data_IF_051803947937
#
_entry.id   IF_051803947937
#
_cell.length_a   1.000
_cell.length_b   1.000
_cell.length_c   1.000
_cell.angle_alpha   90.00
_cell.angle_beta   90.00
_cell.angle_gamma   90.00
#
_symmetry.space_group_name_H-M   'P 1'
#
loop_
_entity.id
_entity.type
_entity.pdbx_description
1 polymer ?
#
# COMPACT_ATOMS: atom_id res chain seq x y z
N UNK A 1 -6.51 9.44 27.02
CA UNK A 1 -5.71 8.23 26.36
C UNK A 1 -5.21 8.31 25.10
N UNK A 2 -3.86 8.47 25.39
CA UNK A 2 -2.79 9.33 24.30
C UNK A 2 -3.15 8.41 22.93
N UNK A 3 -3.80 8.69 21.54
CA UNK A 3 -3.72 8.41 20.42
C UNK A 3 -2.40 7.87 20.41
N UNK A 4 -1.82 6.71 20.11
CA UNK A 4 -1.01 6.17 19.90
C UNK A 4 -0.93 5.89 18.49
N UNK A 5 -0.17 6.76 17.66
CA UNK A 5 -0.03 6.23 16.31
C UNK A 5 1.18 5.41 16.49
N UNK A 6 0.44 4.15 15.61
CA UNK A 6 1.85 3.13 15.77
C UNK A 6 2.76 2.97 14.38
N UNK A 7 3.51 3.76 14.43
CA UNK A 7 4.34 4.11 12.94
C UNK A 7 5.66 4.18 13.38
N UNK A 8 6.60 3.12 14.01
CA UNK A 8 7.75 3.16 14.51
C UNK A 8 8.79 3.13 12.93
N UNK A 9 8.07 3.01 12.00
CA UNK A 9 8.75 3.67 10.88
C UNK A 9 8.81 5.22 10.48
N UNK A 10 8.18 5.76 10.74
CA UNK A 10 7.48 7.71 10.87
C UNK A 10 9.16 8.37 11.07
N UNK A 11 9.60 8.04 11.70
CA UNK A 11 10.99 8.98 11.67
C UNK A 11 11.92 8.90 11.13
N UNK A 12 12.31 7.48 10.75
CA UNK A 12 12.91 6.92 9.66
C UNK A 12 12.84 7.00 8.24
N UNK A 13 11.59 7.57 7.94
CA UNK A 13 11.27 7.46 6.57
C UNK A 13 11.15 9.51 6.49
N UNK A 14 11.45 9.74 7.96
CA UNK A 14 11.40 12.13 8.07
C UNK A 14 12.55 11.73 8.13
N UNK A 15 13.94 11.52 8.22
CA UNK A 15 15.00 11.09 8.20
C UNK A 15 15.85 10.86 7.36
N UNK A 16 15.27 10.04 6.73
CA UNK A 16 15.73 9.61 4.90
C UNK A 16 15.22 10.74 4.07
N UNK A 17 14.58 11.51 4.29
CA UNK A 17 13.96 12.30 3.13
C UNK A 17 14.69 13.97 3.79
N UNK A 18 15.63 13.97 4.82
CA UNK A 18 16.04 15.33 5.04
C UNK A 18 17.59 15.27 4.29
N UNK A 19 18.13 14.35 3.69
CA UNK A 19 18.93 14.54 2.54
C UNK A 19 18.91 14.22 1.23
N UNK A 20 19.02 16.25 0.67
CA UNK A 20 18.52 16.42 -0.31
C UNK A 20 19.78 16.17 -1.75
N UNK A 21 20.79 15.37 -0.86
CA UNK A 21 21.67 15.23 -2.39
C UNK A 21 22.13 14.02 -3.12
N UNK A 22 20.87 13.20 -2.99
CA UNK A 22 20.90 12.08 -4.18
C UNK A 22 19.65 12.15 -5.14
N UNK A 23 20.00 12.98 -6.35
CA UNK A 23 19.10 12.56 -7.65
C UNK A 23 19.09 11.53 -8.00
N UNK A 24 18.68 10.58 -7.84
CA UNK A 24 18.41 8.91 -8.27
C UNK A 24 17.13 9.36 -8.83
N UNK A 25 16.63 9.32 -10.20
CA UNK A 25 15.95 9.19 -11.04
C UNK A 25 14.94 8.28 -10.94
N UNK A 26 13.62 8.26 -9.75
CA UNK A 26 13.60 7.27 -8.83
C UNK A 26 12.74 6.43 -10.07
N UNK A 27 13.50 4.64 -10.11
CA UNK A 27 12.86 3.78 -10.65
C UNK A 27 11.70 3.71 -10.09
N UNK A 28 10.56 3.31 -10.89
CA UNK A 28 9.08 2.95 -10.64
C UNK A 28 9.47 1.14 -9.23
N UNK A 29 9.61 1.64 -8.10
CA UNK A 29 9.55 0.09 -7.22
C UNK A 29 8.67 -0.88 -7.75
N UNK A 30 7.70 -0.54 -8.31
CA UNK A 30 6.77 -1.56 -8.73
C UNK A 30 7.04 -1.91 -9.35
N UNK A 31 7.93 -2.07 -10.69
CA UNK A 31 8.42 -2.32 -11.82
C UNK A 31 9.76 -2.91 -11.28
N UNK A 32 10.58 -2.25 -10.49
CA UNK A 32 11.57 -3.06 -10.34
C UNK A 32 11.64 -4.34 -9.12
N UNK A 33 10.88 -4.16 -7.97
CA UNK A 33 11.01 -5.21 -6.98
C UNK A 33 10.45 -6.62 -7.57
N UNK A 34 9.68 -6.73 -8.10
CA UNK A 34 8.95 -8.05 -9.06
C UNK A 34 9.96 -8.96 -9.89
N UNK A 35 11.23 -7.74 -10.46
CA UNK A 35 12.46 -8.35 -11.50
C UNK A 35 13.64 -9.23 -10.49
N UNK A 36 13.43 -8.76 -9.33
CA UNK A 36 14.68 -9.00 -8.38
C UNK A 36 13.61 -10.44 -7.41
N UNK A 37 14.63 -11.59 -7.53
CA UNK A 37 14.17 -12.94 -6.89
C UNK A 37 14.50 -12.56 -5.38
N UNK A 38 14.05 -11.78 -4.82
CA UNK A 38 14.08 -11.87 -3.82
C UNK A 38 12.79 -11.13 -2.36
N UNK A 39 11.70 -11.79 -2.61
CA UNK A 39 10.66 -11.37 -2.59
C UNK A 39 10.56 -10.79 -0.62
N UNK A 40 10.79 -11.70 -0.04
CA UNK A 40 11.39 -11.40 1.54
C UNK A 40 11.68 -9.85 1.63
N UNK A 41 13.07 -9.42 1.47
CA UNK A 41 13.46 -8.44 1.07
C UNK A 41 12.56 -7.23 0.34
N UNK A 42 11.79 -7.47 -0.84
CA UNK A 42 11.20 -6.33 -1.60
C UNK A 42 9.65 -6.59 -0.66
N UNK A 43 9.02 -7.27 0.09
CA UNK A 43 8.17 -7.30 0.89
C UNK A 43 7.03 -8.18 0.45
N UNK A 44 7.52 -8.87 -1.10
CA UNK A 44 6.38 -9.21 -1.91
C UNK A 44 6.03 -10.61 -1.17
N UNK A 45 4.69 -10.86 -1.24
CA UNK A 45 4.33 -11.96 -0.75
C UNK A 45 3.12 -12.59 -1.46
N UNK A 46 3.12 -12.18 -2.56
CA UNK A 46 2.26 -13.18 -3.25
C UNK A 46 2.78 -12.46 -5.01
N UNK A 47 2.61 -13.48 -5.98
CA UNK A 47 3.12 -13.34 -7.29
C UNK A 47 1.44 -13.58 -8.17
N UNK A 48 1.08 -13.27 -8.77
CA UNK A 48 -0.02 -13.84 -9.36
C UNK A 48 0.15 -13.90 -11.42
N UNK A 49 -0.70 -13.75 -12.01
CA UNK A 49 0.05 -13.77 -13.27
C UNK A 49 0.04 -12.37 -14.31
N UNK A 50 -1.10 -11.30 -13.70
CA UNK A 50 -1.25 -9.98 -14.26
C UNK A 50 -0.78 -8.94 -13.04
N UNK A 51 -1.00 -9.77 -11.44
CA UNK A 51 -0.91 -8.45 -10.31
C UNK A 51 -0.31 -9.90 -9.15
N UNK A 52 1.05 -9.20 -8.89
CA UNK A 52 1.27 -9.05 -7.26
C UNK A 52 0.64 -8.50 -5.97
N UNK A 53 1.20 -8.98 -5.03
CA UNK A 53 0.86 -8.43 -3.44
C UNK A 53 2.21 -7.91 -3.12
N UNK A 54 2.00 -6.59 -2.75
CA UNK A 54 3.14 -6.16 -1.68
C UNK A 54 3.01 -5.57 -0.65
N UNK A 55 3.91 -5.67 0.73
CA UNK A 55 3.10 -5.37 1.75
C UNK A 55 3.65 -3.66 1.55
N UNK A 56 2.52 -2.31 2.41
CA UNK A 56 3.39 -1.63 2.49
C UNK A 56 4.45 -1.62 3.50
N UNK A 57 5.49 -0.85 3.05
CA UNK A 57 7.11 -0.48 3.85
C UNK A 57 6.41 0.89 4.88
N UNK A 58 5.42 1.55 4.53
CA UNK A 58 5.24 2.69 5.61
C UNK A 58 3.40 2.58 5.81
N UNK A 59 3.18 0.99 6.46
CA UNK A 59 1.91 0.88 6.56
C UNK A 59 1.09 1.96 7.41
N UNK A 60 -0.47 1.72 7.45
CA UNK A 60 -0.92 2.89 8.53
C UNK A 60 -1.52 1.62 9.34
N UNK A 61 -1.91 0.34 9.48
CA UNK A 61 -2.03 -0.22 10.34
C UNK A 61 -1.33 -1.48 9.78
N UNK A 62 -0.70 -2.71 11.05
CA UNK A 62 -0.47 -3.71 10.63
C UNK A 62 -0.74 -4.84 9.44
N UNK A 63 -0.39 -5.25 8.48
CA UNK A 63 -1.44 -6.07 7.69
C UNK A 63 -1.66 -5.08 6.30
N UNK A 64 -1.25 -4.09 6.12
CA UNK A 64 -1.42 -3.17 5.39
C UNK A 64 -0.74 -3.52 4.22
N UNK A 65 -1.35 -4.11 2.87
CA UNK A 65 -0.60 -4.95 1.68
C UNK A 65 -0.64 -3.53 0.67
N UNK A 66 -0.63 -3.86 -0.69
CA UNK A 66 -1.28 -3.21 -2.00
C UNK A 66 -0.78 -4.35 -2.82
N UNK A 67 -1.78 -4.31 -3.59
CA UNK A 67 -2.21 -5.24 -5.19
C UNK A 67 -1.63 -4.15 -6.15
N UNK A 68 -1.10 -4.70 -7.00
CA UNK A 68 -0.23 -3.85 -8.15
C UNK A 68 -0.37 -4.88 -9.70
N UNK A 69 -0.50 -4.31 -10.10
CA UNK A 69 -0.15 -4.96 -11.68
C UNK A 69 1.10 -4.71 -12.19
N UNK A 70 1.54 -5.56 -12.78
CA UNK A 70 2.49 -5.78 -13.18
C UNK A 70 3.53 -4.64 -14.33
N UNK A 71 1.91 -3.98 -15.02
CA UNK A 71 2.35 -3.44 -16.35
C UNK A 71 2.19 -1.86 -15.25
N UNK A 72 3.19 -1.39 -15.81
CA UNK A 72 3.32 0.18 -15.51
C UNK A 72 2.20 0.76 -15.97
N UNK A 73 1.46 1.46 -14.92
CA UNK A 73 0.37 2.27 -15.64
C UNK A 73 -0.75 3.14 -14.43
N UNK A 74 -0.83 4.29 -14.68
CA UNK A 74 -1.42 5.07 -13.48
C UNK A 74 -3.02 4.96 -14.30
N UNK A 75 -3.41 4.59 -15.42
CA UNK A 75 -4.53 4.70 -15.78
C UNK A 75 -5.92 3.28 -15.72
N UNK A 76 -6.28 3.35 -14.45
CA UNK A 76 -7.76 2.57 -14.44
C UNK A 76 -8.89 1.63 -15.09
N UNK A 77 -9.21 2.83 -16.12
CA UNK A 77 -10.40 2.67 -17.35
C UNK A 77 -9.21 1.75 -18.32
N UNK A 78 -8.10 2.16 -18.18
CA UNK A 78 -6.77 1.33 -19.14
C UNK A 78 -5.98 0.05 -19.41
N UNK A 79 -7.33 -0.61 -17.17
CA UNK A 79 -6.51 -1.71 -17.25
C UNK A 79 -7.76 -2.83 -18.39
N UNK A 80 -6.80 -3.92 -18.62
CA UNK A 80 -7.59 -4.79 -19.31
C UNK A 80 -8.53 -5.61 -18.12
N UNK A 81 -9.42 -6.19 -18.87
CA UNK A 81 -10.57 -7.37 -17.86
C UNK A 81 -9.58 -8.77 -17.70
N UNK A 82 -8.94 -9.20 -17.63
CA UNK A 82 -7.61 -9.87 -16.70
C UNK A 82 -7.48 -9.36 -15.67
N UNK A 83 -6.48 -8.04 -15.94
CA UNK A 83 -5.63 -7.34 -14.98
C UNK A 83 -6.61 -7.42 -14.01
N UNK A 84 -7.82 -6.73 -14.30
CA UNK A 84 -8.98 -5.84 -13.22
C UNK A 84 -9.50 -7.26 -12.20
N UNK A 85 -10.10 -8.57 -12.91
CA UNK A 85 -10.33 -9.40 -12.51
C UNK A 85 -9.52 -10.39 -11.67
N UNK A 86 -8.02 -10.29 -12.05
CA UNK A 86 -7.25 -10.66 -11.10
C UNK A 86 -7.10 -9.57 -10.01
N UNK A 87 -7.09 -8.35 -10.21
CA UNK A 87 -6.87 -7.69 -8.84
C UNK A 87 -7.66 -7.34 -7.72
N UNK A 88 -9.19 -7.60 -8.51
CA UNK A 88 -10.42 -7.93 -7.48
C UNK A 88 -9.97 -9.12 -7.07
N UNK A 89 -9.51 -10.35 -7.46
CA UNK A 89 -9.29 -11.93 -7.18
C UNK A 89 -8.45 -11.74 -5.50
N UNK A 90 -7.45 -11.21 -6.00
CA UNK A 90 -6.46 -10.63 -4.75
C UNK A 90 -7.03 -10.06 -3.91
N UNK A 91 -7.46 -9.31 -4.06
CA UNK A 91 -8.35 -8.04 -2.74
C UNK A 91 -9.79 -9.32 -2.19
N UNK A 92 -9.86 -10.22 -3.10
CA UNK A 92 -10.73 -10.77 -2.06
C UNK A 92 -10.18 -11.80 -0.87
N UNK A 93 -8.68 -12.79 -1.43
CA UNK A 93 -8.42 -13.52 -0.99
C UNK A 93 -7.14 -12.70 -0.18
N UNK A 94 -7.25 -11.56 -0.18
CA UNK A 94 -5.85 -10.10 0.62
C UNK A 94 -7.32 -10.18 1.86
N UNK A 95 -8.53 -9.42 1.66
CA UNK A 95 -9.40 -9.84 3.23
C UNK A 95 -9.71 -10.86 3.79
N UNK A 96 -9.42 -12.39 2.87
CA UNK A 96 -9.94 -13.15 3.42
C UNK A 96 -8.27 -14.04 4.22
N UNK A 97 -7.43 -13.86 3.87
CA UNK A 97 -6.15 -14.37 5.12
C UNK A 97 -5.98 -13.12 6.18
N UNK A 98 -5.75 -11.60 5.68
CA UNK A 98 -6.38 -11.25 7.10
C UNK A 98 -6.96 -11.28 7.93
N UNK A 99 -8.33 -11.38 7.32
CA UNK A 99 -9.52 -11.87 8.07
C UNK A 99 -8.65 -13.11 9.51
N UNK A 100 -8.30 -14.37 8.34
CA UNK A 100 -7.97 -15.33 9.14
C UNK A 100 -7.15 -15.03 10.20
N UNK A 101 -5.98 -14.38 10.11
CA UNK A 101 -4.56 -14.30 10.41
C UNK A 101 -4.57 -13.30 11.88
N UNK A 102 -5.31 -12.09 11.34
CA UNK A 102 -4.90 -11.07 12.28
C UNK A 102 -6.57 -10.97 13.17
N UNK A 103 -7.63 -11.03 12.69
CA UNK A 103 -9.48 -10.61 12.81
C UNK A 103 -9.46 -9.66 13.24
N UNK A 104 -8.88 -8.77 11.84
CA UNK A 104 -9.89 -7.05 11.77
C UNK A 104 -11.14 -7.22 12.07
N UNK A 105 -11.40 -5.80 12.88
CA UNK A 105 -13.32 -5.32 12.52
C UNK A 105 -13.48 -4.86 11.23
N UNK A 106 -12.57 -4.41 10.28
CA UNK A 106 -13.13 -4.08 9.38
C UNK A 106 -12.10 -3.66 8.03
N UNK A 107 -11.92 -3.01 7.05
CA UNK A 107 -11.13 -3.02 6.04
C UNK A 107 -11.27 -1.74 5.45
N UNK A 108 -10.31 -1.08 4.73
CA UNK A 108 -10.14 -0.10 3.74
C UNK A 108 -10.00 -0.55 2.60
N UNK A 109 -10.41 -0.48 1.71
CA UNK A 109 -10.70 -1.23 -0.10
C UNK A 109 -10.33 0.38 -0.47
N UNK A 110 -9.12 1.24 -1.05
CA UNK A 110 -9.01 1.54 -2.38
C UNK A 110 -7.68 2.09 -2.96
N UNK A 111 -7.87 3.37 -4.00
CA UNK A 111 -7.03 3.67 -4.71
C UNK A 111 -6.58 4.91 -4.78
N UNK A 112 -5.43 5.95 -4.65
CA UNK A 112 -5.75 7.21 -4.88
C UNK A 112 -5.07 7.28 -5.87
N UNK A 113 -5.97 8.27 -7.33
CA UNK A 113 -5.17 8.27 -8.86
C UNK A 113 -4.88 9.78 -8.78
N UNK A 114 -3.33 10.00 -9.05
CA UNK A 114 -2.84 11.23 -9.29
C UNK A 114 -2.27 11.58 -8.35
N UNK A 115 -1.67 12.60 -8.36
CA UNK A 115 -0.57 12.97 -6.77
C UNK A 115 -1.74 14.05 -6.39
N UNK A 116 -2.66 14.69 -6.53
CA UNK A 116 -3.44 15.86 -5.72
C UNK A 116 -4.51 14.58 -5.05
N UNK A 117 -5.02 13.25 -5.39
CA UNK A 117 -5.42 12.31 -4.35
C UNK A 117 -4.88 11.91 -3.77
N UNK A 118 -3.45 12.11 -3.04
CA UNK A 118 -2.63 11.86 -2.33
C UNK A 118 -1.68 9.92 -2.74
N UNK A 119 -1.89 10.17 -3.80
CA UNK A 119 -0.49 8.95 -3.93
C UNK A 119 0.64 8.97 -4.27
N UNK A 120 1.05 8.49 -3.01
CA UNK A 120 2.54 8.24 -2.95
C UNK A 120 3.16 8.00 -4.14
N UNK A 121 3.24 7.14 -5.23
CA UNK A 121 3.96 6.61 -6.36
C UNK A 121 2.39 6.65 -7.70
N UNK A 122 2.54 8.00 -8.04
CA UNK A 122 1.04 8.51 -9.11
C UNK A 122 1.00 8.01 -10.61
N UNK A 123 2.28 7.17 -10.82
CA UNK A 123 2.24 6.84 -12.30
C UNK A 123 2.32 5.46 -12.30
N UNK A 124 1.88 4.42 -11.16
CA UNK A 124 1.48 3.02 -11.07
C UNK A 124 0.51 3.09 -10.04
N UNK A 125 -0.48 2.37 -10.63
CA UNK A 125 -1.46 1.78 -9.93
C UNK A 125 -1.13 1.11 -8.60
N UNK A 126 -1.64 1.24 -7.75
CA UNK A 126 -2.09 0.06 -6.58
C UNK A 126 -3.11 0.25 -5.70
N UNK A 127 -3.95 -0.95 -5.14
CA UNK A 127 -4.98 -0.88 -4.27
C UNK A 127 -4.37 -1.28 -3.10
N UNK A 128 -4.94 -0.38 -2.19
CA UNK A 128 -4.56 -0.68 -0.81
C UNK A 128 -5.82 -1.50 0.28
N UNK A 129 -5.17 -2.24 0.61
CA UNK A 129 -5.95 -3.26 1.40
C UNK A 129 -5.43 -2.64 3.08
N UNK A 130 -6.32 -2.41 3.29
CA UNK A 130 -6.11 -1.79 4.86
C UNK A 130 -6.98 -2.58 6.16
N UNK A 131 -6.52 -3.60 6.90
CA UNK A 131 -7.19 -4.04 8.21
C UNK A 131 -7.28 -3.11 9.32
N UNK A 132 -8.64 -2.66 9.44
CA UNK A 132 -9.12 -1.60 10.59
C UNK A 132 -9.33 -2.42 12.26
N UNK A 133 -9.45 -1.55 12.96
CA UNK A 133 -10.01 -2.11 14.34
C UNK A 133 -10.84 -1.00 14.77
N UNK A 134 -11.50 -1.28 15.68
CA UNK A 134 -12.52 -0.24 17.12
C UNK A 134 -11.36 0.21 17.36
N UNK A 135 -11.42 2.09 16.94
CA UNK A 135 -10.25 2.35 17.98
C UNK A 135 -9.08 2.43 17.77
N UNK A 136 -8.69 2.47 16.08
CA UNK A 136 -7.75 2.62 15.49
C UNK A 136 -8.15 4.18 14.63
N UNK A 137 -6.86 4.44 14.26
CA UNK A 137 -6.63 5.82 13.98
C UNK A 137 -6.95 6.07 12.46
N UNK A 138 -7.95 6.81 12.14
CA UNK A 138 -8.50 6.78 10.13
C UNK A 138 -7.98 7.70 9.77
N UNK A 139 -7.62 7.37 8.20
CA UNK A 139 -6.83 7.50 7.64
C UNK A 139 -7.20 10.06 7.71
N UNK A 140 -7.91 10.24 8.06
CA UNK A 140 -8.39 11.72 8.33
C UNK A 140 -6.87 11.66 9.49
N UNK A 141 -6.22 12.79 9.51
CA UNK A 141 -5.37 13.32 10.52
C UNK A 141 -6.80 14.15 11.65
N UNK A 142 -6.78 13.20 12.46
CA UNK A 142 -7.17 13.84 13.54
C UNK A 142 -6.93 15.10 14.45
N UNK A 143 -7.27 16.40 13.68
CA UNK A 143 -6.67 17.53 14.27
C UNK A 143 -7.78 17.60 15.46
N UNK A 144 -7.29 16.77 16.13
CA UNK A 144 -8.26 16.62 17.94
C UNK A 144 -7.41 17.40 18.93
N UNK A 145 -6.58 18.06 19.01
CA UNK A 145 -6.30 19.37 19.53
C UNK A 145 -7.54 20.11 20.37
N UNK A 146 -8.54 19.76 19.94
CA UNK A 146 -9.77 20.74 20.59
C UNK A 146 -10.99 19.81 21.40
N UNK A 147 -11.34 20.45 22.73
CA UNK A 147 -12.74 20.15 23.47
C UNK A 147 -13.62 20.80 22.60
#
# INVERSE_FOLDING_TARGET
MEDKIFAPWRMAYILSNSDDNEKKEPGCIFCEFPKKDDDEKNLIVHRGKECFIILNAFPYNPGHLMIVPYRHTADLPGLTSSELAEMMSLCQTSHRVLTEVMNPHGFNLGMNLGKVAGAGIDQHLHMHVVPRWNGDTNFMPVLGGVR
#
